data_IF_593366722969
#
_entry.id   IF_593366722969
#
_cell.length_a   1.000
_cell.length_b   1.000
_cell.length_c   1.000
_cell.angle_alpha   90.00
_cell.angle_beta   90.00
_cell.angle_gamma   90.00
#
_symmetry.space_group_name_H-M   'P 1'
#
loop_
_entity.id
_entity.type
_entity.pdbx_description
1 polymer ?
#
# COMPACT_ATOMS: atom_id res chain seq x y z
N UNK A 1 12.33 8.46 1.26
CA UNK A 1 12.28 6.87 3.00
C UNK A 1 13.41 7.22 3.71
N UNK A 2 12.96 7.96 4.92
CA UNK A 2 13.82 8.18 5.61
C UNK A 2 14.66 7.29 6.43
N UNK A 3 15.37 7.38 7.48
CA UNK A 3 16.32 6.17 7.89
C UNK A 3 15.33 5.10 8.81
N UNK A 4 14.45 5.84 9.75
CA UNK A 4 13.45 5.51 10.47
C UNK A 4 12.62 4.16 10.08
N UNK A 5 12.21 4.80 8.66
CA UNK A 5 11.40 4.11 7.94
C UNK A 5 11.76 3.00 7.21
N UNK A 6 13.29 3.06 7.01
CA UNK A 6 14.10 1.85 6.91
C UNK A 6 14.11 1.14 7.63
N UNK A 7 14.90 1.38 8.36
CA UNK A 7 14.66 0.58 9.90
C UNK A 7 13.65 -0.12 10.49
N UNK A 8 12.65 0.43 10.25
CA UNK A 8 10.88 0.09 10.35
C UNK A 8 11.05 -1.49 9.36
N UNK A 9 11.16 -1.06 8.04
CA UNK A 9 10.89 -1.79 7.02
C UNK A 9 11.80 -3.02 7.49
N UNK A 10 13.15 -2.68 7.98
CA UNK A 10 13.98 -3.69 8.38
C UNK A 10 13.37 -4.93 9.69
N UNK A 11 13.01 -4.54 10.76
CA UNK A 11 12.16 -4.79 11.64
C UNK A 11 11.02 -5.58 11.31
N UNK A 12 10.37 -4.97 10.51
CA UNK A 12 8.74 -5.54 9.97
C UNK A 12 9.50 -7.27 9.34
N UNK A 13 10.52 -7.06 8.04
CA UNK A 13 10.97 -8.06 7.56
C UNK A 13 11.95 -9.28 8.38
N UNK A 14 12.61 -9.03 9.34
CA UNK A 14 13.36 -9.69 10.27
C UNK A 14 12.17 -10.53 11.13
N UNK A 15 10.73 -9.90 11.17
CA UNK A 15 10.01 -10.28 12.05
C UNK A 15 8.85 -11.83 11.23
N UNK A 16 9.09 -11.88 9.57
CA UNK A 16 8.75 -12.47 8.96
C UNK A 16 9.70 -13.47 8.81
N UNK A 17 10.55 -13.39 8.86
CA UNK A 17 12.03 -13.78 8.05
C UNK A 17 12.02 -15.29 7.69
N UNK A 18 12.11 -15.58 9.64
CA UNK A 18 12.34 -17.22 9.69
C UNK A 18 10.87 -18.18 9.55
N UNK A 19 10.22 -17.77 9.27
CA UNK A 19 8.91 -17.94 9.17
C UNK A 19 8.38 -18.22 7.59
N UNK A 20 8.64 -17.38 6.94
CA UNK A 20 8.84 -17.05 5.80
C UNK A 20 10.04 -18.61 5.16
N UNK A 21 11.00 -18.27 5.28
CA UNK A 21 12.08 -19.27 5.01
C UNK A 21 11.39 -20.61 5.44
N UNK A 22 10.94 -20.84 6.43
CA UNK A 22 10.86 -22.23 6.97
C UNK A 22 9.50 -22.76 5.77
N UNK A 23 8.64 -21.59 5.80
CA UNK A 23 7.51 -22.19 4.80
C UNK A 23 7.67 -22.29 3.28
N UNK A 24 9.12 -21.88 2.85
CA UNK A 24 9.36 -21.68 1.29
C UNK A 24 10.36 -22.99 1.25
N UNK A 25 11.10 -23.62 2.33
CA UNK A 25 12.04 -24.99 2.44
C UNK A 25 10.82 -25.75 2.50
N UNK A 26 9.86 -26.01 3.19
CA UNK A 26 9.01 -26.86 3.48
C UNK A 26 8.36 -27.56 2.06
N UNK A 27 8.47 -26.55 1.19
CA UNK A 27 7.61 -26.88 0.13
C UNK A 27 8.58 -27.09 -1.16
N UNK A 28 9.82 -26.41 -0.70
CA UNK A 28 11.42 -26.83 -1.20
C UNK A 28 11.52 -28.16 -0.79
N UNK A 29 11.52 -28.88 -0.04
CA UNK A 29 11.77 -30.00 0.13
C UNK A 29 11.26 -31.30 -0.04
N UNK A 30 9.62 -31.01 -0.13
CA UNK A 30 8.41 -31.78 -1.85
C UNK A 30 8.73 -31.91 -3.04
N UNK A 31 8.99 -30.33 -3.29
CA UNK A 31 9.41 -30.74 -4.47
C UNK A 31 10.80 -30.75 -5.13
N UNK A 32 12.35 -30.77 -4.39
CA UNK A 32 12.70 -31.68 -4.59
C UNK A 32 13.02 -33.05 -4.21
N UNK A 33 12.21 -33.37 -3.76
CA UNK A 33 11.62 -35.24 -3.60
C UNK A 33 11.48 -35.44 -4.50
N UNK A 34 10.15 -34.72 -5.27
CA UNK A 34 9.78 -35.34 -6.42
C UNK A 34 10.56 -34.88 -7.88
N UNK A 35 11.70 -33.80 -7.70
CA UNK A 35 12.04 -33.45 -8.83
C UNK A 35 13.03 -34.38 -8.73
N UNK A 36 13.69 -35.49 -7.46
CA UNK A 36 14.69 -36.33 -7.57
C UNK A 36 14.58 -37.94 -7.07
N UNK A 37 13.75 -38.14 -6.35
CA UNK A 37 13.28 -39.67 -6.08
C UNK A 37 12.40 -40.27 -6.86
N UNK A 38 12.36 -41.99 -6.55
CA UNK A 38 11.68 -42.30 -7.48
C UNK A 38 9.83 -42.28 -6.59
N UNK A 39 9.59 -41.88 -5.34
CA UNK A 39 8.99 -41.90 -4.60
C UNK A 39 8.71 -40.58 -4.21
N UNK A 40 7.15 -40.34 -4.73
CA UNK A 40 6.55 -39.33 -4.66
C UNK A 40 6.11 -38.79 -3.56
N UNK A 41 6.04 -37.39 -2.84
CA UNK A 41 5.18 -37.18 -1.76
C UNK A 41 4.34 -35.87 -2.43
N UNK A 42 3.02 -35.70 -1.68
CA UNK A 42 2.33 -34.65 -2.03
C UNK A 42 2.96 -33.45 -1.74
N UNK A 43 1.95 -32.31 -2.53
CA UNK A 43 2.65 -30.93 -2.55
C UNK A 43 1.75 -30.19 -1.70
N UNK A 44 0.34 -30.62 -1.94
CA UNK A 44 -0.83 -29.95 -1.13
C UNK A 44 -0.50 -29.22 -0.11
N UNK A 45 -0.11 -30.22 1.02
CA UNK A 45 -0.31 -29.55 2.22
C UNK A 45 0.92 -28.23 2.53
N UNK A 46 2.45 -28.78 2.27
CA UNK A 46 2.99 -27.80 2.10
C UNK A 46 2.58 -26.30 1.46
N UNK A 47 2.21 -26.57 0.59
CA UNK A 47 1.46 -25.04 -0.44
C UNK A 47 0.57 -24.83 0.29
N UNK A 48 -0.36 -25.56 0.28
CA UNK A 48 -1.72 -24.35 1.29
C UNK A 48 -0.70 -24.04 2.50
N UNK A 49 0.03 -24.36 3.47
CA UNK A 49 0.36 -23.71 4.50
C UNK A 49 1.16 -22.42 4.30
N UNK A 50 2.78 -22.28 2.56
CA UNK A 50 2.92 -21.11 2.29
C UNK A 50 1.86 -20.38 1.82
N UNK A 51 1.29 -20.73 1.07
CA UNK A 51 0.24 -19.77 0.69
C UNK A 51 -0.75 -18.78 1.63
N UNK A 52 -1.42 -19.46 2.94
CA UNK A 52 -1.94 -19.06 3.85
C UNK A 52 -0.85 -18.44 4.50
N UNK A 53 0.40 -18.86 5.14
CA UNK A 53 1.32 -17.63 5.77
C UNK A 53 1.13 -16.14 4.73
N UNK A 54 1.64 -16.28 3.31
CA UNK A 54 1.68 -15.37 2.59
C UNK A 54 0.76 -14.26 2.91
N UNK A 55 -0.48 -15.04 2.20
CA UNK A 55 -1.76 -13.91 2.42
C UNK A 55 -2.11 -13.46 3.67
N UNK A 56 -1.56 -13.91 4.97
CA UNK A 56 -1.60 -13.88 6.27
C UNK A 56 -0.36 -12.17 6.82
N UNK A 57 0.38 -11.90 5.77
CA UNK A 57 1.04 -10.89 6.11
C UNK A 57 0.39 -9.82 5.57
N UNK A 58 1.02 -9.23 6.87
CA UNK A 58 0.59 -7.45 7.08
C UNK A 58 1.29 -6.33 6.56
N UNK A 59 0.88 -6.82 5.19
CA UNK A 59 1.59 -5.70 4.06
C UNK A 59 0.79 -4.61 4.16
N UNK A 60 -0.21 -4.00 4.46
CA UNK A 60 -1.06 -2.87 4.40
C UNK A 60 -0.36 -1.92 5.77
N UNK A 61 0.67 -2.24 6.34
CA UNK A 61 1.33 -1.20 7.59
C UNK A 61 2.65 -0.73 6.48
N UNK A 62 2.81 -1.60 5.11
CA UNK A 62 4.13 -0.61 4.62
C UNK A 62 3.93 0.25 3.79
N UNK A 63 4.69 1.13 3.72
CA UNK A 63 4.63 2.75 2.80
C UNK A 63 4.75 2.19 1.39
N UNK A 64 4.86 3.31 0.12
CA UNK A 64 4.67 2.61 -1.01
C UNK A 64 6.11 3.15 -1.04
N UNK A 65 7.23 3.42 -0.68
CA UNK A 65 8.66 3.79 -0.50
C UNK A 65 9.06 2.51 -0.10
N UNK A 66 8.88 1.90 0.69
CA UNK A 66 9.17 0.67 1.55
C UNK A 66 8.88 -0.90 0.57
N UNK A 67 7.24 -0.60 0.17
CA UNK A 67 6.93 -1.60 -0.72
C UNK A 67 7.90 -1.00 -2.56
N UNK A 68 8.25 -0.35 -2.62
CA UNK A 68 9.28 -0.26 -4.15
C UNK A 68 10.76 -0.25 -3.59
N UNK A 69 11.03 -0.26 -2.14
CA UNK A 69 12.52 -0.96 -1.86
C UNK A 69 12.42 -2.76 -1.93
N UNK A 70 11.27 -3.27 -1.75
CA UNK A 70 11.61 -4.71 -1.79
C UNK A 70 11.06 -4.99 -3.24
N UNK A 71 10.25 -3.81 -4.24
CA UNK A 71 10.45 -4.65 -5.74
C UNK A 71 11.90 -4.33 -5.87
N UNK A 72 12.77 -3.35 -5.44
CA UNK A 72 14.03 -2.97 -6.01
C UNK A 72 15.27 -4.46 -5.56
N UNK A 73 14.62 -4.75 -4.05
CA UNK A 73 15.49 -5.91 -4.14
C UNK A 73 14.74 -7.04 -4.27
N UNK A 74 13.73 -7.49 -5.16
CA UNK A 74 12.87 -7.74 -6.02
C UNK A 74 12.28 -9.16 -4.96
N UNK A 75 12.47 -9.21 -3.72
CA UNK A 75 11.10 -10.03 -2.68
C UNK A 75 10.10 -9.94 -2.76
N UNK A 76 9.74 -8.19 -3.31
CA UNK A 76 7.96 -8.19 -3.06
C UNK A 76 7.31 -9.07 -3.83
N UNK A 77 7.82 -9.55 -5.34
CA UNK A 77 7.13 -10.99 -6.01
C UNK A 77 6.97 -12.28 -4.85
N UNK A 78 8.02 -12.47 -3.64
CA UNK A 78 8.04 -13.37 -2.93
C UNK A 78 7.13 -13.36 -1.71
N UNK A 79 6.71 -12.08 -1.32
CA UNK A 79 6.18 -12.37 -0.10
C UNK A 79 4.59 -11.37 -0.13
N UNK A 80 3.50 -11.65 0.70
CA UNK A 80 2.27 -11.04 0.78
C UNK A 80 1.65 -12.26 -0.05
N UNK A 81 0.39 -11.40 -0.40
CA UNK A 81 -0.83 -11.86 -1.54
C UNK A 81 0.01 -12.18 -2.45
N UNK A 82 1.06 -11.46 -3.26
CA UNK A 82 1.55 -11.14 -4.60
C UNK A 82 2.46 -12.51 -4.69
N UNK A 83 3.18 -12.48 -3.50
CA UNK A 83 4.05 -14.27 -3.38
C UNK A 83 3.18 -15.29 -3.73
N UNK A 84 1.68 -15.56 -2.67
CA UNK A 84 0.93 -16.43 -2.93
C UNK A 84 0.12 -17.07 -4.35
N UNK A 85 0.34 -15.91 -4.89
CA UNK A 85 -0.28 -15.61 -6.39
C UNK A 85 0.81 -16.47 -6.83
N UNK A 86 2.00 -15.88 -6.58
CA UNK A 86 3.26 -16.30 -8.09
C UNK A 86 3.38 -17.40 -7.68
N UNK A 87 3.46 -18.26 -6.35
CA UNK A 87 3.45 -19.81 -5.75
C UNK A 87 2.54 -20.48 -6.44
N UNK A 88 1.02 -20.27 -6.51
CA UNK A 88 0.01 -21.31 -6.85
C UNK A 88 0.74 -21.26 -8.38
N UNK A 89 0.85 -19.95 -9.31
CA UNK A 89 1.31 -20.29 -10.74
C UNK A 89 2.19 -21.07 -10.84
N UNK A 90 3.40 -21.28 -9.96
CA UNK A 90 4.68 -21.63 -10.51
C UNK A 90 4.27 -23.20 -9.79
N UNK A 91 3.54 -23.75 -9.42
CA UNK A 91 3.31 -25.44 -8.93
C UNK A 91 2.15 -25.84 -9.56
N UNK A 92 1.06 -25.43 -9.57
CA UNK A 92 -0.62 -25.39 -10.26
C UNK A 92 -0.24 -24.83 -11.67
N UNK A 93 0.74 -25.48 -12.41
CA UNK A 93 0.44 -25.33 -13.96
C UNK A 93 0.14 -26.50 -14.66
N UNK A 94 -0.73 -26.65 -16.05
CA UNK A 94 -1.25 -27.73 -16.02
C UNK A 94 -0.14 -28.89 -16.75
N UNK A 95 0.76 -28.23 -16.45
CA UNK A 95 2.07 -29.56 -17.07
C UNK A 95 3.11 -29.24 -15.89
N UNK A 96 2.59 -29.70 -14.00
CA UNK A 96 3.48 -29.69 -13.18
C UNK A 96 4.96 -30.52 -13.53
N UNK A 97 6.29 -29.58 -13.22
CA UNK A 97 7.42 -29.76 -13.65
C UNK A 97 8.49 -29.81 -12.25
N UNK A 98 8.65 -30.64 -11.51
CA UNK A 98 9.08 -30.96 -10.24
C UNK A 98 10.54 -30.24 -10.30
N UNK A 99 11.43 -30.14 -11.29
CA UNK A 99 12.22 -29.88 -11.48
C UNK A 99 12.20 -28.28 -11.46
N UNK A 100 11.67 -27.38 -12.52
CA UNK A 100 11.70 -26.58 -12.96
C UNK A 100 10.74 -25.51 -11.39
N UNK A 101 9.94 -26.24 -11.02
CA UNK A 101 9.39 -25.76 -9.67
C UNK A 101 10.08 -25.79 -8.65
N UNK A 102 11.19 -27.17 -8.69
CA UNK A 102 12.31 -27.08 -7.71
C UNK A 102 13.53 -25.89 -7.61
N UNK A 103 13.62 -25.60 -8.67
CA UNK A 103 14.61 -24.29 -9.12
C UNK A 103 14.09 -23.18 -8.96
N UNK A 104 12.76 -22.62 -8.94
CA UNK A 104 11.98 -21.24 -9.04
C UNK A 104 11.86 -21.05 -7.42
N UNK A 105 11.68 -22.39 -6.67
CA UNK A 105 11.73 -22.21 -4.98
C UNK A 105 13.23 -21.81 -4.45
N UNK A 106 14.06 -22.29 -5.13
CA UNK A 106 15.58 -22.63 -4.83
C UNK A 106 15.94 -20.90 -5.04
N UNK A 107 15.74 -20.40 -6.16
CA UNK A 107 16.05 -18.73 -6.43
C UNK A 107 15.20 -17.61 -6.10
N UNK A 108 13.77 -18.37 -5.10
CA UNK A 108 13.12 -17.36 -4.70
C UNK A 108 13.46 -17.20 -2.99
N UNK A 109 14.32 -18.56 -2.52
CA UNK A 109 14.59 -18.78 -1.25
C UNK A 109 15.78 -17.97 -1.52
N UNK A 110 16.88 -17.67 -2.28
CA UNK A 110 18.18 -17.09 -2.56
C UNK A 110 17.85 -15.32 -2.08
N UNK A 111 17.10 -15.09 -3.18
CA UNK A 111 16.49 -13.78 -3.00
C UNK A 111 16.10 -12.91 -1.35
N UNK A 112 15.00 -13.95 -0.76
CA UNK A 112 14.69 -13.65 0.35
C UNK A 112 15.99 -14.03 1.33
N UNK A 113 16.70 -14.46 1.47
CA UNK A 113 17.76 -14.64 2.30
C UNK A 113 18.75 -13.39 1.85
N UNK A 114 19.43 -12.90 0.44
CA UNK A 114 20.02 -12.01 0.12
C UNK A 114 19.13 -10.23 0.92
N UNK A 115 18.39 -10.70 0.69
CA UNK A 115 17.23 -9.14 0.77
C UNK A 115 17.54 -9.21 2.67
N UNK A 116 16.91 -10.35 3.30
CA UNK A 116 16.87 -10.47 4.57
C UNK A 116 18.53 -9.99 5.15
N UNK A 117 19.33 -10.49 4.78
CA UNK A 117 20.98 -10.31 5.04
C UNK A 117 20.88 -8.65 4.93
N UNK A 118 20.73 -7.95 3.58
CA UNK A 118 20.55 -6.31 3.54
C UNK A 118 20.09 -6.16 4.67
N UNK A 119 18.86 -5.82 5.14
CA UNK A 119 17.95 -5.09 5.80
C UNK A 119 18.23 -5.23 7.43
N UNK A 120 18.43 -6.71 7.66
CA UNK A 120 19.16 -6.89 9.32
C UNK A 120 20.54 -6.38 9.31
N UNK A 121 21.64 -6.52 8.34
CA UNK A 121 22.81 -5.30 8.58
C UNK A 121 22.88 -3.93 8.72
N UNK A 122 21.57 -3.69 7.87
CA UNK A 122 20.96 -2.07 8.13
C UNK A 122 20.30 -2.00 9.35
N UNK A 123 19.60 -2.09 10.00
CA UNK A 123 19.31 -2.35 11.27
C UNK A 123 20.49 -2.40 12.45
N UNK A 124 21.33 -3.51 12.52
CA UNK A 124 22.13 -3.34 12.76
C UNK A 124 23.18 -2.17 12.90
N UNK A 125 23.17 -2.05 11.74
CA UNK A 125 24.37 -0.30 11.64
C UNK A 125 23.49 0.15 12.34
N UNK A 126 22.25 0.95 12.35
CA UNK A 126 21.34 1.53 13.34
C UNK A 126 21.61 1.56 14.57
N UNK A 127 21.20 0.28 15.01
CA UNK A 127 22.09 -0.16 16.35
C UNK A 127 22.93 -0.01 16.81
N UNK A 128 23.67 -0.14 16.54
CA UNK A 128 25.25 0.20 16.81
C UNK A 128 25.77 1.72 17.24
N UNK A 129 24.94 2.26 16.00
CA UNK A 129 25.43 3.95 16.48
C UNK A 129 24.03 5.03 17.24
N UNK A 130 23.03 3.91 18.14
CA UNK A 130 22.41 4.30 19.08
C UNK A 130 21.44 5.07 18.58
N UNK A 131 20.71 5.02 17.32
CA UNK A 131 20.12 5.80 16.39
C UNK A 131 18.76 5.65 16.64
N UNK A 132 18.04 5.77 17.66
CA UNK A 132 16.29 5.28 17.87
C UNK A 132 15.21 6.36 17.55
N UNK A 133 14.24 5.72 17.06
CA UNK A 133 13.57 6.25 16.48
C UNK A 133 12.60 7.85 17.05
N UNK A 134 12.55 7.24 18.59
CA UNK A 134 12.11 7.65 19.92
C UNK A 134 12.78 9.31 20.13
N UNK A 135 13.62 9.62 19.44
CA UNK A 135 14.64 10.32 19.63
C UNK A 135 14.49 11.93 18.98
N UNK A 136 13.20 11.07 17.35
CA UNK A 136 13.24 12.01 16.76
C UNK A 136 11.82 12.61 16.14
N UNK A 137 10.88 11.76 16.96
CA UNK A 137 9.14 12.03 16.72
C UNK A 137 8.76 13.26 18.37
N UNK A 138 8.83 14.44 17.91
CA UNK A 138 7.72 14.65 19.15
C UNK A 138 6.40 13.89 19.21
N UNK A 139 6.66 13.01 20.28
CA UNK A 139 5.08 12.52 20.67
C UNK A 139 4.39 14.00 20.73
N UNK A 140 3.67 14.64 20.50
CA UNK A 140 2.48 15.36 20.37
C UNK A 140 0.76 14.97 20.27
N UNK A 141 1.22 13.77 20.11
CA UNK A 141 -0.35 13.07 19.96
C UNK A 141 -0.81 13.25 18.59
N UNK A 142 -0.13 13.55 17.40
CA UNK A 142 -0.81 13.74 16.04
C UNK A 142 -0.11 12.75 14.96
N UNK A 143 -0.50 12.22 14.29
CA UNK A 143 -0.96 11.26 13.11
C UNK A 143 0.35 11.85 11.91
N UNK A 144 1.06 11.18 11.88
CA UNK A 144 1.93 11.53 10.75
C UNK A 144 0.98 11.29 9.57
N UNK A 145 1.23 11.93 8.51
CA UNK A 145 0.28 11.52 7.22
C UNK A 145 1.40 11.61 6.08
N UNK A 146 1.86 10.97 5.15
CA UNK A 146 2.45 11.07 3.88
C UNK A 146 1.86 11.16 2.52
N UNK A 147 1.93 12.06 1.94
CA UNK A 147 0.92 12.19 0.50
C UNK A 147 2.33 12.12 -0.43
N UNK A 148 2.24 11.32 -1.52
CA UNK A 148 3.36 11.22 -2.68
C UNK A 148 2.49 11.60 -3.64
N UNK A 149 2.99 12.63 -4.59
CA UNK A 149 2.81 12.82 -5.70
C UNK A 149 2.99 12.13 -6.92
N UNK A 150 2.21 11.56 -7.81
CA UNK A 150 3.17 10.76 -8.94
C UNK A 150 3.06 12.37 -10.28
N UNK A 151 4.27 11.77 -10.80
CA UNK A 151 4.71 12.01 -12.12
C UNK A 151 4.01 13.57 -12.86
N UNK A 152 3.04 13.69 -13.03
CA UNK A 152 1.74 14.46 -13.61
C UNK A 152 1.61 15.56 -12.79
N UNK A 153 2.21 15.35 -11.51
CA UNK A 153 1.92 16.94 -10.34
C UNK A 153 3.39 16.68 -10.02
N UNK A 154 4.65 16.66 -10.63
CA UNK A 154 6.23 16.85 -10.37
C UNK A 154 6.21 18.54 -10.27
N UNK A 155 6.43 19.14 -9.38
CA UNK A 155 6.80 20.51 -9.15
C UNK A 155 8.33 20.59 -9.75
N UNK A 156 8.44 21.22 -11.11
CA UNK A 156 9.72 20.96 -11.81
C UNK A 156 9.78 22.56 -11.76
N UNK A 157 9.90 23.47 -11.26
CA UNK A 157 10.03 24.30 -11.03
C UNK A 157 9.42 25.50 -9.42
N UNK A 158 10.29 26.50 -9.48
CA UNK A 158 9.51 27.11 -7.63
C UNK A 158 8.31 27.72 -8.46
N UNK A 159 7.44 27.86 -9.58
CA UNK A 159 6.25 28.06 -9.78
C UNK A 159 4.97 27.38 -9.66
N UNK A 160 5.49 25.81 -9.74
CA UNK A 160 4.43 24.52 -9.45
C UNK A 160 4.84 24.82 -7.93
N UNK A 161 5.63 24.88 -7.19
CA UNK A 161 5.67 24.69 -5.87
C UNK A 161 4.89 25.76 -5.16
N UNK A 162 5.18 27.24 -5.80
CA UNK A 162 4.16 27.68 -4.90
C UNK A 162 2.72 28.11 -5.25
N UNK A 163 2.09 27.50 -6.26
CA UNK A 163 1.08 26.47 -6.84
C UNK A 163 0.38 25.54 -5.82
N UNK A 164 1.25 24.86 -5.67
CA UNK A 164 1.00 23.04 -5.35
C UNK A 164 0.74 23.69 -3.76
N UNK A 165 1.76 24.70 -2.98
CA UNK A 165 1.80 25.30 -2.16
C UNK A 165 0.48 25.77 -1.39
N UNK A 166 0.01 26.39 -2.39
CA UNK A 166 -1.49 27.31 -1.65
C UNK A 166 -2.81 26.30 -1.90
N UNK A 167 -2.59 25.52 -3.14
CA UNK A 167 -3.81 24.56 -3.39
C UNK A 167 -3.73 23.98 -2.09
N UNK A 168 -2.57 22.76 -1.39
CA UNK A 168 -2.67 22.41 -0.17
C UNK A 168 -2.89 22.99 1.08
N UNK A 169 -2.19 24.76 1.13
CA UNK A 169 -2.81 25.07 2.21
C UNK A 169 -4.51 25.66 1.73
N UNK A 170 -4.91 25.60 1.00
CA UNK A 170 -6.89 25.27 0.88
C UNK A 170 -7.15 23.99 1.00
N UNK A 171 -6.97 23.07 0.81
CA UNK A 171 -6.74 21.91 0.95
C UNK A 171 -7.13 21.40 2.83
N UNK A 172 -5.77 22.22 3.44
CA UNK A 172 -5.66 21.54 4.50
C UNK A 172 -6.70 22.84 5.69
N UNK A 173 -7.03 23.87 4.96
CA UNK A 173 -7.76 24.84 5.52
C UNK A 173 -9.07 24.27 5.61
N UNK A 174 -9.76 23.65 4.31
CA UNK A 174 -10.71 23.55 4.13
C UNK A 174 -11.36 22.19 5.47
N UNK A 175 -10.71 20.92 5.39
CA UNK A 175 -10.59 20.13 5.84
C UNK A 175 -9.99 20.17 7.65
N UNK A 176 -9.63 21.02 8.08
CA UNK A 176 -9.54 21.72 9.32
C UNK A 176 -10.77 22.26 9.76
N UNK A 177 -10.91 23.73 9.13
CA UNK A 177 -12.60 24.51 9.53
C UNK A 177 -13.66 23.30 9.18
N UNK A 178 -13.76 21.96 8.94
CA UNK A 178 -14.95 21.29 8.71
C UNK A 178 -14.56 20.11 9.85
N UNK A 179 -13.61 19.89 10.22
CA UNK A 179 -13.69 19.07 11.56
C UNK A 179 -13.11 19.95 12.67
N UNK A 180 -13.67 21.67 12.51
CA UNK A 180 -13.45 22.19 13.93
C UNK A 180 -12.09 22.46 14.37
N UNK A 181 -10.95 22.52 13.48
CA UNK A 181 -10.05 23.12 13.90
C UNK A 181 -8.97 23.98 13.17
N UNK A 182 -8.13 24.39 13.57
CA UNK A 182 -7.56 25.50 13.44
C UNK A 182 -6.37 25.43 11.98
N UNK A 183 -6.05 25.92 11.46
CA UNK A 183 -5.52 25.26 10.16
C UNK A 183 -4.29 25.07 10.38
N UNK A 184 -3.65 25.86 11.47
CA UNK A 184 -2.33 25.74 12.14
C UNK A 184 -1.83 24.79 12.69
N UNK A 185 -2.84 23.31 13.01
CA UNK A 185 -2.97 22.04 13.48
C UNK A 185 -2.60 21.27 12.36
N UNK A 186 -1.89 21.98 11.04
CA UNK A 186 -1.47 20.83 10.59
C UNK A 186 -0.03 21.32 9.84
N UNK A 187 0.99 20.66 10.60
CA UNK A 187 2.42 21.17 10.37
C UNK A 187 3.45 20.01 9.45
N UNK A 188 3.87 20.94 8.75
CA UNK A 188 4.90 20.25 6.89
C UNK A 188 6.04 20.08 7.73
N UNK A 189 6.37 18.58 7.97
CA UNK A 189 7.26 18.05 8.57
C UNK A 189 8.71 17.75 7.45
N UNK A 190 8.02 17.44 6.60
CA UNK A 190 9.22 17.54 5.19
C UNK A 190 8.50 17.45 4.15
N UNK A 191 10.06 17.82 2.61
CA UNK A 191 9.57 17.10 1.64
C UNK A 191 10.67 16.60 0.47
N UNK A 192 10.20 15.27 0.16
CA UNK A 192 11.11 15.05 -0.60
C UNK A 192 11.21 15.10 -2.54
N UNK A 193 12.40 14.92 -2.82
CA UNK A 193 12.83 14.99 -4.58
C UNK A 193 12.50 13.90 -5.08
N UNK A 194 11.77 14.06 -6.33
CA UNK A 194 11.26 12.98 -7.94
C UNK A 194 9.81 12.52 -7.67
N UNK A 195 9.07 12.88 -6.58
CA UNK A 195 7.60 13.07 -6.50
C UNK A 195 7.50 13.30 -5.09
N UNK A 196 6.86 14.77 -5.09
CA UNK A 196 6.90 15.52 -3.93
C UNK A 196 5.98 14.38 -2.77
N UNK A 197 6.44 14.28 -1.64
CA UNK A 197 6.06 13.26 -0.51
C UNK A 197 6.08 14.44 0.29
N UNK A 198 4.84 15.06 0.78
CA UNK A 198 4.42 15.99 1.26
C UNK A 198 4.19 15.24 2.86
N UNK A 199 4.89 15.15 3.65
CA UNK A 199 5.26 14.59 5.03
C UNK A 199 3.95 16.17 6.50
N UNK A 200 2.90 15.48 6.63
CA UNK A 200 1.85 16.46 7.43
C UNK A 200 1.69 15.71 8.72
N UNK A 201 2.06 16.03 10.08
CA UNK A 201 1.88 16.05 11.17
C UNK A 201 0.45 16.56 11.72
N UNK A 202 -0.87 15.45 11.49
CA UNK A 202 -2.39 16.21 11.78
C UNK A 202 -3.23 15.63 12.80
N UNK A 203 -4.23 16.11 13.65
CA UNK A 203 -4.91 15.54 14.25
C UNK A 203 -5.36 14.09 14.10
N UNK A 204 -6.10 13.15 15.07
CA UNK A 204 -6.87 12.19 14.84
C UNK A 204 -8.07 13.13 13.95
N UNK A 205 -8.68 13.80 13.83
CA UNK A 205 -9.87 14.34 13.03
C UNK A 205 -9.11 14.42 11.58
N UNK A 206 -8.24 15.59 11.35
CA UNK A 206 -7.61 15.43 10.12
C UNK A 206 -7.72 14.36 9.69
N UNK A 207 -6.75 13.10 10.14
CA UNK A 207 -6.20 12.18 9.80
C UNK A 207 -7.19 11.06 9.11
N UNK A 208 -8.43 11.11 10.01
CA UNK A 208 -9.56 10.20 9.43
C UNK A 208 -10.30 10.94 8.46
N UNK A 209 -10.64 12.13 8.24
CA UNK A 209 -10.86 12.49 7.30
C UNK A 209 -10.24 12.62 5.69
N UNK A 210 -8.56 12.56 5.95
CA UNK A 210 -7.98 12.45 4.78
C UNK A 210 -8.11 10.64 4.20
N UNK A 211 -8.19 10.23 4.85
CA UNK A 211 -8.50 8.97 5.40
C UNK A 211 -9.51 8.04 4.29
N UNK A 212 -10.45 8.84 4.87
CA UNK A 212 -11.89 8.54 4.36
C UNK A 212 -11.88 8.98 2.48
N UNK A 213 -11.54 10.26 2.55
CA UNK A 213 -11.61 10.87 1.12
C UNK A 213 -10.50 10.00 0.36
N UNK A 214 -9.19 9.51 1.09
CA UNK A 214 -8.31 8.52 -0.16
C UNK A 214 -9.24 7.20 -0.42
N UNK A 215 -9.94 6.68 0.63
CA UNK A 215 -10.62 5.58 0.25
C UNK A 215 -12.03 5.81 -0.52
N UNK A 216 -12.33 6.49 -0.75
CA UNK A 216 -13.84 6.98 -1.70
C UNK A 216 -13.50 6.83 -3.13
N UNK A 217 -12.12 8.02 -3.07
CA UNK A 217 -11.16 8.08 -4.75
C UNK A 217 -11.02 6.36 -4.79
N UNK A 218 -9.87 5.76 -4.16
CA UNK A 218 -9.43 4.27 -4.47
C UNK A 218 -11.04 3.30 -4.83
N UNK A 219 -12.42 3.53 -3.86
CA UNK A 219 -12.82 2.44 -4.09
C UNK A 219 -13.60 2.97 -5.57
N UNK A 220 -13.48 4.28 -5.91
CA UNK A 220 -14.55 4.97 -7.38
C UNK A 220 -13.43 4.18 -8.35
N UNK A 221 -12.33 4.56 -8.15
CA UNK A 221 -10.95 4.06 -9.21
C UNK A 221 -11.69 2.16 -9.42
N UNK A 222 -11.46 1.66 -8.37
CA UNK A 222 -11.67 0.53 -8.47
C UNK A 222 -12.91 -0.44 -8.99
N UNK A 223 -14.10 0.29 -8.86
CA UNK A 223 -15.43 0.21 -9.44
C UNK A 223 -14.98 0.44 -10.83
N UNK A 224 -14.53 1.46 -11.47
CA UNK A 224 -14.50 1.72 -13.14
C UNK A 224 -13.61 0.79 -13.34
N UNK A 225 -12.27 0.52 -12.78
CA UNK A 225 -11.29 -0.76 -13.17
C UNK A 225 -12.22 -1.92 -13.24
N UNK A 226 -13.43 -2.39 -12.46
CA UNK A 226 -14.16 -3.18 -12.45
C UNK A 226 -14.60 -3.72 -13.12
N UNK A 227 -15.51 -2.23 -14.13
CA UNK A 227 -16.17 -2.19 -15.21
C UNK A 227 -15.69 -2.22 -16.24
N UNK A 228 -14.68 -1.79 -16.27
CA UNK A 228 -13.24 -1.76 -17.75
C UNK A 228 -12.94 -3.50 -17.71
N UNK A 229 -12.75 -4.07 -17.01
CA UNK A 229 -12.20 -5.68 -16.67
C UNK A 229 -13.69 -6.26 -17.17
N UNK A 230 -14.81 -6.06 -17.14
CA UNK A 230 -16.13 -6.96 -17.16
C UNK A 230 -16.74 -6.96 -18.52
N UNK A 231 -16.10 -5.20 -19.23
CA UNK A 231 -16.55 -5.01 -20.43
C UNK A 231 -15.49 -6.08 -21.36
N UNK A 232 -14.03 -6.07 -20.52
CA UNK A 232 -13.10 -6.84 -22.02
C UNK A 232 -13.53 -8.39 -21.68
N UNK A 233 -13.36 -8.84 -20.72
CA UNK A 233 -14.26 -9.82 -20.56
C UNK A 233 -15.56 -10.58 -21.47
N UNK A 234 -16.77 -9.51 -21.54
CA UNK A 234 -17.17 -9.58 -22.24
C UNK A 234 -16.70 -9.46 -24.10
N UNK A 235 -16.12 -8.64 -24.38
CA UNK A 235 -15.53 -9.07 -25.91
C UNK A 235 -14.66 -9.94 -25.93
N UNK A 236 -13.64 -10.47 -25.11
CA UNK A 236 -12.68 -11.82 -25.16
C UNK A 236 -14.00 -12.94 -25.03
N UNK A 237 -15.26 -13.16 -24.62
CA UNK A 237 -16.78 -14.13 -24.87
C UNK A 237 -17.08 -13.61 -26.14
N UNK A 238 -16.53 -12.54 -26.87
CA UNK A 238 -17.55 -12.11 -28.06
C UNK A 238 -19.34 -12.10 -27.73
N UNK A 239 -19.65 -11.60 -26.67
CA UNK A 239 -20.85 -11.45 -26.04
C UNK A 239 -21.60 -9.96 -26.35
N UNK A 240 -20.71 -9.15 -26.14
CA UNK A 240 -20.47 -7.16 -26.11
C UNK A 240 -21.49 -7.31 -27.31
N UNK A 241 -22.52 -6.68 -26.96
CA UNK A 241 -23.20 -5.75 -28.20
C UNK A 241 -23.04 -4.09 -27.64
N UNK A 242 -23.38 -3.42 -28.71
CA UNK A 242 -22.97 -1.71 -29.01
C UNK A 242 -24.13 -1.22 -27.41
N UNK A 243 -25.10 -1.97 -27.57
CA UNK A 243 -26.09 -1.46 -26.33
C UNK A 243 -25.39 -1.85 -24.91
N UNK A 244 -25.05 -2.93 -24.37
CA UNK A 244 -24.38 -3.68 -23.30
C UNK A 244 -22.81 -2.21 -23.41
N UNK A 245 -22.02 -1.93 -24.65
CA UNK A 245 -20.98 -0.81 -24.30
C UNK A 245 -21.20 0.54 -23.97
N UNK A 246 -22.17 1.41 -24.24
CA UNK A 246 -22.64 2.13 -23.90
C UNK A 246 -23.22 2.68 -23.15
N UNK A 247 -23.72 0.93 -21.97
CA UNK A 247 -24.17 1.18 -20.45
C UNK A 247 -23.11 1.01 -19.71
N UNK A 248 -22.27 0.27 -19.78
CA UNK A 248 -20.85 0.57 -19.40
C UNK A 248 -20.33 1.65 -19.40
N UNK A 249 -20.17 2.57 -20.50
CA UNK A 249 -19.55 3.97 -20.58
C UNK A 249 -20.69 4.92 -19.68
N UNK A 250 -21.61 4.69 -19.35
CA UNK A 250 -23.00 5.56 -18.89
C UNK A 250 -22.33 4.73 -17.26
N UNK A 251 -22.49 3.84 -16.74
CA UNK A 251 -22.36 3.31 -15.71
C UNK A 251 -20.84 4.28 -15.10
N UNK A 252 -19.67 4.07 -15.86
CA UNK A 252 -18.47 4.62 -15.71
C UNK A 252 -18.03 6.07 -15.25
N UNK A 253 -18.90 6.88 -16.42
CA UNK A 253 -19.31 8.33 -16.27
C UNK A 253 -20.21 8.62 -14.89
N UNK A 254 -21.13 7.91 -14.33
CA UNK A 254 -21.99 8.41 -12.95
C UNK A 254 -20.90 7.53 -12.24
N UNK A 255 -20.21 6.73 -11.67
CA UNK A 255 -19.25 6.08 -11.04
C UNK A 255 -18.16 7.52 -11.20
N UNK A 256 -17.50 8.40 -11.78
CA UNK A 256 -16.97 8.76 -11.58
C UNK A 256 -17.92 10.74 -11.22
N UNK A 257 -18.74 10.90 -11.67
CA UNK A 257 -19.45 12.11 -11.52
C UNK A 257 -20.19 11.73 -10.20
N UNK A 258 -20.61 10.87 -9.66
CA UNK A 258 -20.82 10.91 -8.44
C UNK A 258 -19.69 10.71 -6.88
N UNK A 259 -18.88 10.47 -7.63
CA UNK A 259 -17.48 10.26 -6.49
C UNK A 259 -17.45 11.67 -5.50
N UNK A 260 -17.72 12.54 -6.08
CA UNK A 260 -17.72 14.30 -5.55
C UNK A 260 -18.53 14.01 -4.30
N UNK A 261 -19.93 13.71 -4.49
CA UNK A 261 -21.07 13.48 -3.67
C UNK A 261 -21.16 12.73 -2.65
N UNK A 262 -20.32 11.28 -3.01
CA UNK A 262 -19.99 10.41 -1.77
C UNK A 262 -19.40 10.27 -0.95
N UNK A 263 -18.04 11.14 -1.44
CA UNK A 263 -16.85 12.39 -0.08
C UNK A 263 -17.91 12.74 0.58
N UNK A 264 -18.50 13.95 0.43
CA UNK A 264 -19.30 15.52 0.37
C UNK A 264 -20.45 14.62 1.88
N UNK A 265 -20.45 13.63 1.27
CA UNK A 265 -22.31 13.01 2.31
C UNK A 265 -20.85 12.23 3.19
N UNK A 266 -20.13 11.51 3.09
CA UNK A 266 -19.50 10.87 4.42
C UNK A 266 -18.78 11.46 5.14
N UNK A 267 -18.58 13.12 4.75
CA UNK A 267 -17.45 14.35 5.03
C UNK A 267 -18.63 15.01 6.05
N UNK A 268 -20.09 15.27 5.73
CA UNK A 268 -20.57 15.61 6.45
C UNK A 268 -21.63 14.78 7.80
N UNK A 269 -21.57 13.85 7.52
CA UNK A 269 -21.69 12.72 8.81
C UNK A 269 -20.74 12.39 10.03
N UNK A 270 -19.67 12.30 9.44
CA UNK A 270 -18.29 12.55 10.38
C UNK A 270 -17.95 13.93 10.78
N UNK A 271 -18.73 15.17 10.63
CA UNK A 271 -18.85 16.12 11.13
C UNK A 271 -19.85 16.62 12.36
N UNK A 272 -19.73 17.26 13.23
CA UNK A 272 -20.49 17.06 14.49
C UNK A 272 -21.40 18.78 14.00
N UNK A 273 -22.33 18.73 13.92
CA UNK A 273 -23.15 19.96 13.37
C UNK A 273 -22.20 21.46 13.85
N UNK A 274 -21.74 22.23 13.29
CA UNK A 274 -21.38 23.55 14.07
C UNK A 274 -21.97 23.68 15.17
N UNK A 275 -21.65 24.14 15.74
CA UNK A 275 -21.96 24.45 17.48
C UNK A 275 -22.28 26.29 16.62
N UNK A 276 -23.60 26.57 17.30
CA UNK A 276 -23.95 27.98 16.79
C UNK A 276 -23.41 28.68 18.01
N UNK A 277 -22.20 29.24 17.97
CA UNK A 277 -21.80 30.32 18.72
C UNK A 277 -22.58 30.95 18.97
N UNK A 278 -23.59 31.04 20.20
CA UNK A 278 -24.78 32.11 20.70
C UNK A 278 -23.55 33.35 21.02
N UNK A 279 -23.74 33.93 20.09
CA UNK A 279 -23.41 35.66 20.67
C UNK A 279 -24.12 36.07 21.94
N UNK A 280 -23.14 35.72 22.99
CA UNK A 280 -23.56 36.75 24.11
C UNK A 280 -23.47 37.81 24.23
N UNK A 281 -24.24 38.71 23.34
CA UNK A 281 -24.36 40.25 23.35
C UNK A 281 -24.98 40.31 25.48
N UNK A 282 -23.52 41.09 25.49
CA UNK A 282 -23.96 41.68 26.67
C UNK A 282 -23.02 42.94 26.46
N UNK A 283 -24.67 44.06 27.12
CA UNK A 283 -24.20 45.17 27.42
C UNK A 283 -23.56 45.74 28.64
#
# INVERSE_FOLDING_TARGET
MNIFELYDLADWYKSYLKRLRAAYADLQNATNNNANQPTKVPIEGPLSALVQFLNQMDMGQLSLQQLELLRHLKVLHLVGPEGARWIESVVRVEAYDPATTNQNLSDGIATINAAGEKLINYAAAIDQLDLHPEQVEESDGRITVRIGFRSDASIRNIKDWKTSADDWYQIVRGLALTSGQAPEDAKVVGAETGSIILVLSVTYGLSRLLATIAKHITSTAKEVLSLQIALEDLRQKKILTKTMEAEFERLQSEARAGAQKRVEEQIAAMVPAPQMTEKKAMH
#
